data_IF_213194242883
#
_entry.id   IF_213194242883
#
_cell.length_a   1.000
_cell.length_b   1.000
_cell.length_c   1.000
_cell.angle_alpha   90.00
_cell.angle_beta   90.00
_cell.angle_gamma   90.00
#
_symmetry.space_group_name_H-M   'P 1'
#
loop_
_entity.id
_entity.type
_entity.pdbx_description
1 polymer ?
#
# COMPACT_ATOMS: atom_id res chain seq x y z
N UNK A 1 -9.02 1.85 -18.14
CA UNK A 1 -8.00 0.98 -17.81
C UNK A 1 -7.25 0.92 -19.29
N UNK A 2 -5.77 1.30 -18.47
CA UNK A 2 -4.42 0.88 -19.42
C UNK A 2 -4.02 -0.33 -19.89
N UNK A 3 -4.11 -0.45 -21.24
CA UNK A 3 -3.58 -1.77 -22.04
C UNK A 3 -2.25 -1.97 -21.60
N UNK A 4 -1.53 -2.80 -20.61
CA UNK A 4 -0.14 -3.40 -20.08
C UNK A 4 0.18 -5.23 -20.38
N UNK A 5 1.23 -5.04 -21.08
CA UNK A 5 1.57 -6.34 -21.77
C UNK A 5 3.16 -6.52 -20.35
N UNK A 6 2.53 -8.20 -19.75
CA UNK A 6 3.51 -8.23 -18.96
C UNK A 6 4.54 -9.46 -19.45
N UNK A 7 5.77 -9.92 -19.09
CA UNK A 7 5.89 -10.94 -19.48
C UNK A 7 5.87 -11.94 -18.33
N UNK A 8 5.61 -13.51 -18.65
CA UNK A 8 5.54 -14.74 -17.62
C UNK A 8 5.80 -16.39 -18.19
N UNK A 9 6.48 -16.51 -17.21
CA UNK A 9 7.06 -17.70 -17.44
C UNK A 9 6.43 -18.68 -17.68
N UNK A 10 6.16 -19.82 -18.45
CA UNK A 10 5.04 -21.02 -18.47
C UNK A 10 4.57 -21.13 -17.62
N UNK A 11 5.28 -21.82 -16.50
CA UNK A 11 4.80 -21.89 -14.92
C UNK A 11 3.94 -21.00 -14.43
N UNK A 12 4.13 -19.66 -14.71
CA UNK A 12 3.35 -18.69 -13.95
C UNK A 12 1.96 -18.58 -14.94
N UNK A 13 1.94 -18.33 -16.45
CA UNK A 13 1.03 -18.84 -17.18
C UNK A 13 -0.29 -19.67 -17.15
N UNK A 14 0.69 -21.17 -16.79
CA UNK A 14 -0.43 -22.20 -16.27
C UNK A 14 -1.03 -22.04 -15.32
N UNK A 15 -0.27 -22.17 -14.02
CA UNK A 15 -1.00 -21.13 -13.21
C UNK A 15 -2.18 -19.95 -12.80
N UNK A 16 -1.76 -19.42 -13.77
CA UNK A 16 -3.05 -18.34 -13.57
C UNK A 16 -4.02 -19.11 -14.50
N UNK A 17 -3.72 -19.69 -15.62
CA UNK A 17 -5.00 -20.65 -15.85
C UNK A 17 -5.67 -21.08 -15.00
N UNK A 18 -5.21 -21.90 -14.42
CA UNK A 18 -6.03 -22.93 -13.45
C UNK A 18 -6.39 -21.88 -12.55
N UNK A 19 -6.11 -21.15 -11.93
CA UNK A 19 -6.70 -20.38 -11.08
C UNK A 19 -7.52 -19.90 -11.29
N UNK A 20 -7.94 -18.87 -12.68
CA UNK A 20 -8.55 -18.34 -13.74
C UNK A 20 -9.91 -19.34 -13.70
N UNK A 21 -9.50 -20.72 -13.90
CA UNK A 21 -10.62 -21.26 -14.16
C UNK A 21 -11.57 -22.03 -13.04
N UNK A 22 -10.72 -22.10 -11.51
CA UNK A 22 -11.61 -22.61 -10.35
C UNK A 22 -11.71 -21.70 -10.10
N UNK A 23 -11.73 -20.51 -9.73
CA UNK A 23 -12.18 -18.83 -9.00
C UNK A 23 -13.66 -18.43 -10.45
N UNK A 24 -13.85 -18.83 -10.87
CA UNK A 24 -14.40 -18.47 -12.56
C UNK A 24 -14.05 -17.17 -13.15
N UNK A 25 -12.97 -16.51 -12.64
CA UNK A 25 -12.17 -15.49 -12.72
C UNK A 25 -11.93 -15.35 -13.90
N UNK A 26 -11.11 -14.30 -14.74
CA UNK A 26 -10.85 -13.54 -16.37
C UNK A 26 -9.13 -13.16 -15.71
N UNK A 27 -8.33 -13.86 -16.28
CA UNK A 27 -7.06 -13.67 -16.19
C UNK A 27 -6.36 -12.10 -15.80
N UNK A 28 -7.06 -11.74 -16.89
CA UNK A 28 -6.37 -10.22 -16.38
C UNK A 28 -7.09 -9.42 -14.93
N UNK A 29 -8.14 -10.40 -14.24
CA UNK A 29 -8.83 -9.53 -13.36
C UNK A 29 -7.92 -10.17 -11.95
N UNK A 30 -7.79 -11.67 -12.09
CA UNK A 30 -6.82 -12.32 -11.16
C UNK A 30 -5.47 -11.65 -10.82
N UNK A 31 -4.60 -10.75 -11.97
CA UNK A 31 -3.26 -9.68 -11.88
C UNK A 31 -3.64 -8.47 -11.95
N UNK A 32 -4.73 -7.99 -12.07
CA UNK A 32 -4.84 -6.96 -10.67
C UNK A 32 -5.57 -7.19 -9.73
N UNK A 33 -6.18 -7.36 -9.12
CA UNK A 33 -6.12 -8.28 -7.94
C UNK A 33 -4.48 -8.09 -6.82
N UNK A 34 -4.10 -9.16 -8.01
CA UNK A 34 -2.30 -9.38 -7.19
C UNK A 34 -2.14 -7.87 -6.95
N UNK A 35 -1.92 -6.92 -8.13
CA UNK A 35 -1.28 -5.97 -8.20
C UNK A 35 -1.69 -5.53 -7.28
N UNK A 36 -3.02 -4.62 -6.92
CA UNK A 36 -3.68 -4.10 -5.80
C UNK A 36 -3.54 -4.13 -4.55
N UNK A 37 -3.63 -5.57 -4.32
CA UNK A 37 -2.97 -6.35 -2.93
C UNK A 37 -1.43 -5.98 -2.55
N UNK A 38 -0.88 -5.94 -3.45
CA UNK A 38 0.53 -5.96 -3.47
C UNK A 38 0.98 -4.38 -3.01
N UNK A 39 -0.28 -3.23 -3.94
CA UNK A 39 0.58 -1.91 -3.81
C UNK A 39 -0.16 -1.35 -2.29
N UNK A 40 -1.13 -2.30 -1.96
CA UNK A 40 -1.87 -1.68 -1.00
C UNK A 40 -1.02 -2.28 0.56
N UNK A 41 -0.53 -3.35 0.47
CA UNK A 41 0.31 -3.90 0.93
C UNK A 41 2.19 -3.41 1.35
N UNK A 42 2.39 -2.88 0.32
CA UNK A 42 3.68 -2.06 0.35
C UNK A 42 3.28 -0.84 0.69
N UNK A 43 2.36 0.18 0.14
CA UNK A 43 2.28 1.40 0.83
C UNK A 43 1.98 1.46 2.31
N UNK A 44 1.06 0.40 2.43
CA UNK A 44 0.65 0.64 3.71
C UNK A 44 1.77 0.63 4.88
N UNK A 45 2.81 -0.49 4.67
CA UNK A 45 4.24 -0.70 5.26
C UNK A 45 4.85 0.57 5.01
N UNK A 46 5.14 1.37 4.27
CA UNK A 46 5.68 2.86 3.85
C UNK A 46 5.05 3.43 4.42
N UNK A 47 3.66 3.83 4.52
CA UNK A 47 3.54 4.59 5.72
C UNK A 47 4.13 4.72 7.17
N UNK A 48 3.60 3.05 7.42
CA UNK A 48 3.68 2.87 9.11
C UNK A 48 5.56 3.15 9.50
N UNK A 49 6.13 2.45 8.43
CA UNK A 49 7.58 2.82 8.37
C UNK A 49 8.24 4.48 8.55
N UNK A 50 7.56 5.41 8.10
CA UNK A 50 7.97 6.33 8.03
C UNK A 50 6.75 7.30 8.71
N UNK A 51 5.54 6.80 9.50
CA UNK A 51 5.68 6.90 10.79
C UNK A 51 6.36 6.99 12.17
N UNK A 52 6.58 6.08 11.83
CA UNK A 52 7.91 5.25 13.11
C UNK A 52 8.96 6.38 13.03
N UNK A 53 9.71 6.71 11.54
CA UNK A 53 10.90 7.10 11.89
C UNK A 53 10.31 8.81 11.91
N UNK A 54 9.50 9.47 11.72
CA UNK A 54 9.15 10.73 11.84
C UNK A 54 8.74 10.96 13.69
N UNK A 55 8.16 9.15 14.31
CA UNK A 55 7.53 9.43 15.50
C UNK A 55 9.07 10.35 16.35
N UNK A 56 8.27 11.05 17.35
CA UNK A 56 9.21 11.84 17.85
C UNK A 56 10.20 13.40 18.04
N UNK A 57 10.66 13.35 16.77
CA UNK A 57 11.22 14.49 15.79
C UNK A 57 10.97 15.69 16.50
N UNK A 58 9.58 16.12 16.89
CA UNK A 58 9.21 16.85 17.82
C UNK A 58 9.30 17.03 19.03
N UNK A 59 9.22 16.04 19.50
CA UNK A 59 9.49 15.66 21.17
C UNK A 59 9.70 16.52 22.30
N UNK A 60 11.36 17.12 21.71
CA UNK A 60 12.13 17.95 22.62
C UNK A 60 12.49 18.86 22.12
N UNK A 61 11.69 19.58 21.10
CA UNK A 61 11.98 21.09 20.77
C UNK A 61 11.20 22.08 21.60
N UNK A 62 12.17 22.96 22.09
CA UNK A 62 11.75 24.08 22.89
C UNK A 62 11.45 25.52 22.40
N UNK A 63 11.86 25.24 21.09
CA UNK A 63 12.09 26.72 19.88
C UNK A 63 10.78 27.10 19.10
N UNK A 64 9.65 26.00 19.81
CA UNK A 64 8.58 26.59 18.68
C UNK A 64 7.17 26.53 20.03
N UNK A 65 6.96 28.45 19.71
CA UNK A 65 5.38 28.74 20.56
C UNK A 65 4.67 28.14 20.24
N UNK A 66 3.34 28.01 21.58
CA UNK A 66 2.42 26.91 21.68
C UNK A 66 1.90 25.76 20.14
N UNK A 67 2.78 25.37 20.53
CA UNK A 67 3.04 24.02 19.52
C UNK A 67 2.22 22.88 19.99
N UNK A 68 1.88 22.85 21.65
CA UNK A 68 0.51 22.07 21.96
C UNK A 68 -0.35 22.33 21.52
N UNK A 69 -0.90 23.80 21.40
CA UNK A 69 -1.95 24.14 21.04
C UNK A 69 -2.30 23.57 19.42
N UNK A 70 -1.48 24.14 18.69
CA UNK A 70 -1.75 23.90 17.45
C UNK A 70 -2.04 22.12 17.46
N UNK A 71 -1.08 21.53 17.77
CA UNK A 71 -1.38 20.14 18.23
C UNK A 71 -3.27 19.56 18.09
N UNK A 72 -3.70 20.11 19.27
CA UNK A 72 -4.88 19.79 19.90
C UNK A 72 -5.66 19.79 18.88
N UNK A 73 -5.38 21.20 18.31
CA UNK A 73 -6.74 21.41 17.26
C UNK A 73 -6.58 20.43 15.98
N UNK A 74 -5.78 19.06 16.18
CA UNK A 74 -6.21 18.46 15.24
C UNK A 74 -6.43 16.88 15.21
N UNK A 75 -6.75 16.87 16.97
CA UNK A 75 -7.67 15.82 17.30
C UNK A 75 -8.99 15.77 16.70
N UNK A 76 -9.50 14.41 16.57
CA UNK A 76 -10.60 14.37 16.11
C UNK A 76 -11.10 13.30 17.25
N UNK A 77 -12.23 14.27 17.54
CA UNK A 77 -13.06 12.93 18.15
C UNK A 77 -13.82 12.25 17.28
#
# INVERSE_FOLDING_TARGET
MIRTQVYLTERQRKGLAALAKVLGKKQSELIREAIHHLIDRVGSRHRDAVLREAAGIWKHRTDLPHFRALRAQWDRD
#
